data_IF_987632741963
#
_entry.id   IF_987632741963
#
_cell.length_a   1.000
_cell.length_b   1.000
_cell.length_c   1.000
_cell.angle_alpha   90.00
_cell.angle_beta   90.00
_cell.angle_gamma   90.00
#
_symmetry.space_group_name_H-M   'P 1'
#
loop_
_entity.id
_entity.type
_entity.pdbx_description
1 polymer ?
#
# COMPACT_ATOMS: atom_id res chain seq x y z
N UNK A 1 15.81 -28.69 -43.71
CA UNK A 1 13.93 -28.84 -43.06
C UNK A 1 13.55 -30.06 -43.64
N UNK A 2 14.20 -30.71 -43.58
CA UNK A 2 13.46 -32.67 -44.20
C UNK A 2 12.62 -33.15 -43.51
N UNK A 3 12.72 -32.80 -41.82
CA UNK A 3 12.39 -33.57 -41.15
C UNK A 3 10.84 -32.88 -40.26
N UNK A 4 10.36 -31.16 -40.49
CA UNK A 4 10.00 -30.78 -40.76
C UNK A 4 8.20 -31.49 -40.81
N UNK A 5 8.00 -32.19 -42.07
CA UNK A 5 6.77 -32.82 -42.84
C UNK A 5 6.60 -34.07 -41.48
N UNK A 6 7.59 -34.56 -41.35
CA UNK A 6 7.11 -35.74 -40.01
C UNK A 6 6.83 -35.61 -39.33
N UNK A 7 7.22 -34.59 -38.48
CA UNK A 7 6.82 -33.89 -36.87
C UNK A 7 5.47 -33.72 -37.14
N UNK A 8 4.94 -32.70 -38.20
CA UNK A 8 3.42 -32.23 -38.50
C UNK A 8 2.79 -33.85 -39.09
N UNK A 9 3.34 -34.68 -39.67
CA UNK A 9 2.31 -36.00 -39.77
C UNK A 9 2.39 -36.69 -38.59
N UNK A 10 3.14 -36.43 -37.33
CA UNK A 10 3.22 -37.36 -36.11
C UNK A 10 2.44 -36.95 -35.43
N UNK A 11 2.43 -35.37 -34.99
CA UNK A 11 1.44 -34.78 -34.33
C UNK A 11 0.15 -34.62 -34.62
N UNK A 12 -0.25 -34.72 -36.08
CA UNK A 12 -1.55 -34.89 -36.56
C UNK A 12 -2.38 -36.63 -36.82
N UNK A 13 -1.46 -37.17 -36.26
CA UNK A 13 -1.87 -38.76 -36.12
C UNK A 13 -3.01 -38.84 -35.06
N UNK A 14 -2.29 -38.62 -34.36
CA UNK A 14 -3.41 -38.32 -32.75
C UNK A 14 -4.17 -37.25 -32.12
N UNK A 15 -4.88 -36.81 -32.44
CA UNK A 15 -5.30 -35.38 -32.86
C UNK A 15 -5.98 -35.13 -31.35
N UNK A 16 -6.21 -36.24 -30.64
CA UNK A 16 -6.83 -35.94 -28.92
C UNK A 16 -5.44 -35.62 -28.84
N UNK A 17 -4.21 -36.23 -28.29
CA UNK A 17 -2.89 -36.17 -27.22
C UNK A 17 -2.40 -34.37 -27.56
N UNK A 18 -2.22 -34.34 -29.47
CA UNK A 18 -1.82 -33.23 -29.54
C UNK A 18 -2.51 -31.83 -28.79
N UNK A 19 -3.70 -32.00 -28.71
CA UNK A 19 -4.69 -30.89 -28.00
C UNK A 19 -4.41 -30.93 -27.06
N UNK A 20 -4.76 -32.16 -26.53
CA UNK A 20 -4.34 -31.74 -24.62
C UNK A 20 -2.86 -31.55 -24.46
N UNK A 21 -1.86 -31.78 -25.12
CA UNK A 21 -0.82 -31.44 -24.78
C UNK A 21 -0.57 -29.94 -24.87
N UNK A 22 -1.04 -29.71 -26.00
CA UNK A 22 -1.31 -27.84 -27.02
C UNK A 22 -2.17 -27.32 -25.45
N UNK A 23 -3.20 -27.67 -25.35
CA UNK A 23 -3.73 -27.19 -23.42
C UNK A 23 -3.01 -26.76 -23.02
N UNK A 24 -2.06 -27.78 -22.13
CA UNK A 24 -1.53 -27.94 -20.91
C UNK A 24 -0.51 -27.04 -21.46
N UNK A 25 0.25 -26.80 -22.51
CA UNK A 25 1.32 -26.16 -22.64
C UNK A 25 0.55 -24.63 -22.40
N UNK A 26 -0.35 -24.45 -23.52
CA UNK A 26 -0.74 -22.85 -23.10
C UNK A 26 -1.44 -22.61 -21.89
N UNK A 27 -2.16 -24.05 -21.43
CA UNK A 27 -2.59 -23.27 -19.84
C UNK A 27 -1.41 -22.97 -18.77
N UNK A 28 -0.45 -23.87 -18.95
CA UNK A 28 0.84 -23.06 -17.83
C UNK A 28 1.44 -21.94 -18.48
N UNK A 29 2.02 -21.38 -20.29
CA UNK A 29 1.96 -20.33 -20.05
C UNK A 29 1.33 -19.19 -19.82
N UNK A 30 -0.37 -19.48 -19.50
CA UNK A 30 -1.63 -18.39 -19.70
C UNK A 30 -1.36 -18.38 -18.04
N UNK A 31 -0.98 -19.04 -16.97
CA UNK A 31 -1.27 -18.52 -15.59
C UNK A 31 0.46 -18.26 -15.14
N UNK A 32 1.74 -18.60 -16.15
CA UNK A 32 2.77 -17.96 -15.59
C UNK A 32 2.47 -16.52 -16.14
N UNK A 33 1.97 -15.95 -17.34
CA UNK A 33 1.40 -14.44 -17.89
C UNK A 33 0.59 -14.18 -16.77
N UNK A 34 -0.18 -14.73 -16.20
CA UNK A 34 -1.33 -13.79 -15.01
C UNK A 34 -0.29 -13.69 -13.72
N UNK A 35 0.54 -14.38 -13.21
CA UNK A 35 0.88 -14.51 -12.23
C UNK A 35 2.57 -13.68 -12.04
N UNK A 36 3.14 -13.09 -13.64
CA UNK A 36 3.99 -12.20 -14.52
C UNK A 36 3.43 -11.11 -13.99
N UNK A 37 1.62 -10.92 -14.79
CA UNK A 37 1.20 -9.35 -14.50
C UNK A 37 0.16 -9.04 -13.10
N UNK A 38 -0.11 -9.92 -12.38
CA UNK A 38 -0.07 -9.83 -10.62
C UNK A 38 1.22 -9.43 -10.23
N UNK A 39 2.26 -9.93 -10.53
CA UNK A 39 4.07 -9.59 -10.14
C UNK A 39 4.35 -8.17 -10.05
N UNK A 40 3.81 -7.85 -11.43
CA UNK A 40 4.17 -6.37 -12.04
C UNK A 40 3.16 -5.53 -11.43
N UNK A 41 1.82 -5.76 -11.24
CA UNK A 41 1.19 -5.11 -10.63
C UNK A 41 1.98 -4.29 -8.93
N UNK A 42 2.00 -5.14 -8.32
CA UNK A 42 2.82 -4.78 -6.74
C UNK A 42 4.38 -4.60 -7.01
N UNK A 43 4.96 -4.64 -7.95
CA UNK A 43 5.89 -3.86 -8.14
C UNK A 43 6.29 -2.42 -8.26
N UNK A 44 5.39 -2.10 -9.68
CA UNK A 44 4.65 -0.68 -10.04
C UNK A 44 4.52 -0.12 -9.26
N UNK A 45 3.57 -0.47 -7.99
CA UNK A 45 3.38 0.15 -6.82
C UNK A 45 4.60 1.56 -6.31
N UNK A 46 5.41 1.35 -6.46
CA UNK A 46 6.75 2.04 -6.26
C UNK A 46 7.80 3.17 -7.31
N UNK A 47 7.02 2.68 -8.46
CA UNK A 47 7.82 3.52 -9.73
C UNK A 47 7.97 4.85 -10.18
N UNK A 48 8.38 6.04 -9.25
CA UNK A 48 8.53 7.09 -9.49
C UNK A 48 10.31 7.49 -9.21
N UNK A 49 10.52 8.49 -9.80
CA UNK A 49 12.21 8.57 -9.42
C UNK A 49 12.21 9.11 -7.68
N UNK A 50 11.11 9.32 -7.30
CA UNK A 50 11.02 9.51 -6.50
C UNK A 50 11.11 8.03 -5.18
N UNK A 51 10.63 7.34 -5.55
CA UNK A 51 10.51 6.00 -4.96
C UNK A 51 11.73 4.96 -5.07
N UNK A 52 12.90 5.38 -5.84
CA UNK A 52 14.07 4.78 -6.11
C UNK A 52 14.71 4.96 -4.28
N UNK A 53 14.22 5.96 -3.46
CA UNK A 53 15.23 6.30 -2.37
C UNK A 53 14.40 5.45 -1.50
N UNK A 54 12.95 4.94 -1.48
CA UNK A 54 11.95 4.27 -0.18
C UNK A 54 11.75 2.78 -0.38
N UNK A 55 11.74 1.76 1.03
CA UNK A 55 11.77 0.94 1.37
C UNK A 55 10.23 0.52 1.96
N UNK A 56 10.60 -0.27 1.87
CA UNK A 56 8.88 -0.95 2.53
C UNK A 56 9.58 -2.03 3.26
N UNK A 57 9.22 -1.90 4.80
CA UNK A 57 9.45 -2.98 5.28
C UNK A 57 8.12 -3.02 6.24
N UNK A 58 7.71 -4.64 5.97
CA UNK A 58 6.56 -5.12 6.36
C UNK A 58 6.68 -6.73 7.20
N UNK A 59 5.67 -7.41 7.56
CA UNK A 59 5.90 -8.63 8.50
C UNK A 59 5.87 -9.78 6.98
N UNK A 60 7.24 -10.28 7.11
CA UNK A 60 7.71 -11.63 6.77
C UNK A 60 6.33 -12.25 6.59
N UNK A 61 5.98 -12.58 7.39
CA UNK A 61 4.78 -13.86 7.11
C UNK A 61 3.69 -13.44 6.99
N UNK A 62 2.87 -12.40 6.34
CA UNK A 62 1.87 -11.57 5.80
C UNK A 62 1.37 -9.81 5.80
N UNK A 63 1.46 -9.61 5.02
CA UNK A 63 1.11 -7.86 5.55
C UNK A 63 -0.27 -7.79 5.97
N UNK A 64 -0.88 -8.53 6.45
CA UNK A 64 -1.76 -8.54 7.53
C UNK A 64 -1.50 -8.18 8.87
N UNK A 65 -0.60 -8.76 9.55
CA UNK A 65 0.26 -8.42 10.52
C UNK A 65 1.16 -7.00 10.89
N UNK A 66 0.42 -6.88 11.68
CA UNK A 66 0.96 -5.03 11.83
C UNK A 66 2.58 -5.14 13.02
N UNK A 67 3.33 -4.61 12.44
CA UNK A 67 4.29 -4.60 13.33
C UNK A 67 4.58 -3.47 14.89
N UNK A 68 5.14 -3.45 15.67
CA UNK A 68 4.91 -2.85 16.55
C UNK A 68 5.75 -1.26 16.55
N UNK A 69 5.20 -0.56 16.85
CA UNK A 69 6.18 1.04 16.97
C UNK A 69 7.45 1.34 17.67
N UNK A 70 7.53 -0.09 18.52
CA UNK A 70 9.18 -0.10 19.03
C UNK A 70 10.11 -0.35 17.97
N UNK A 71 10.04 -1.11 17.09
CA UNK A 71 10.59 -0.93 15.49
C UNK A 71 11.52 0.30 15.49
N UNK A 72 10.38 1.26 15.38
CA UNK A 72 10.94 2.90 14.95
C UNK A 72 11.98 3.36 15.08
N UNK A 73 12.37 3.34 16.52
CA UNK A 73 13.93 3.68 16.46
C UNK A 73 15.07 2.99 16.17
N UNK A 74 14.88 1.91 16.08
CA UNK A 74 15.81 0.96 15.25
C UNK A 74 15.61 0.86 14.31
N UNK A 75 14.70 1.30 12.97
CA UNK A 75 14.43 1.54 12.05
C UNK A 75 15.41 2.47 11.87
N UNK A 76 15.77 3.91 12.71
CA UNK A 76 15.47 5.17 12.42
C UNK A 76 17.43 5.20 12.94
N UNK A 77 17.84 4.54 13.61
CA UNK A 77 19.18 4.19 14.12
C UNK A 77 19.93 3.25 13.03
N UNK A 78 18.98 2.54 12.23
CA UNK A 78 20.53 2.26 10.68
C UNK A 78 21.14 2.83 9.71
N UNK A 79 22.55 2.89 9.84
CA UNK A 79 23.45 3.71 8.93
C UNK A 79 22.43 3.71 7.32
N UNK A 80 22.41 5.40 7.15
CA UNK A 80 22.01 4.95 5.81
C UNK A 80 20.62 5.38 5.73
N UNK A 81 19.75 5.29 6.89
CA UNK A 81 18.16 5.33 6.93
C UNK A 81 18.30 7.27 7.42
N UNK A 82 17.82 8.38 6.36
CA UNK A 82 17.29 9.14 6.51
C UNK A 82 16.20 9.74 7.17
N UNK A 83 14.78 8.65 7.48
CA UNK A 83 13.61 9.30 7.78
C UNK A 83 13.07 7.73 7.46
N UNK A 84 11.93 7.98 8.87
CA UNK A 84 10.97 6.49 8.91
C UNK A 84 9.58 7.22 8.87
N UNK A 85 8.81 6.75 8.27
CA UNK A 85 7.13 6.76 8.02
C UNK A 85 6.71 5.24 8.25
N UNK A 86 5.43 5.55 8.34
CA UNK A 86 4.36 4.46 8.50
C UNK A 86 3.15 4.51 8.05
N UNK A 87 2.18 3.52 7.76
CA UNK A 87 0.89 3.60 7.79
C UNK A 87 0.42 2.02 8.01
N UNK A 88 -0.72 2.14 8.57
CA UNK A 88 -2.06 1.53 8.56
C UNK A 88 -3.28 1.00 7.74
N UNK A 89 -3.19 0.09 7.00
CA UNK A 89 -4.32 -0.13 6.50
C UNK A 89 -5.95 0.12 6.75
N UNK A 90 -6.60 0.96 6.73
CA UNK A 90 -7.88 1.20 7.57
C UNK A 90 -8.97 -0.24 6.85
N UNK A 91 -9.46 0.01 5.55
CA UNK A 91 -10.28 -0.84 4.80
C UNK A 91 -11.57 -0.30 5.41
N UNK A 92 -11.96 0.30 4.60
CA UNK A 92 -13.37 1.57 4.73
C UNK A 92 -14.24 0.92 3.98
N UNK A 93 -15.45 1.33 4.62
CA UNK A 93 -16.68 1.16 3.43
C UNK A 93 -17.78 2.68 3.39
N UNK A 94 -18.37 3.41 2.42
CA UNK A 94 -18.99 4.46 2.27
C UNK A 94 -20.30 4.13 2.11
N UNK A 95 -20.89 4.58 2.70
CA UNK A 95 -22.59 4.52 2.14
C UNK A 95 -22.92 2.99 2.27
N UNK A 96 -23.28 2.19 2.93
CA UNK A 96 -23.59 0.44 2.55
C UNK A 96 -22.72 -0.06 0.96
N UNK A 97 -22.13 -0.49 0.65
CA UNK A 97 -21.73 -1.77 0.38
C UNK A 97 -22.25 -1.44 -1.08
N UNK A 98 -21.43 -1.40 -2.15
CA UNK A 98 -20.22 -1.86 -2.45
C UNK A 98 -18.90 -0.58 -2.80
N UNK A 99 -19.26 -0.04 -1.89
CA UNK A 99 -18.24 1.19 -1.82
C UNK A 99 -17.00 1.16 -0.87
N UNK A 100 -16.17 0.07 -1.73
CA UNK A 100 -15.08 -0.19 -0.82
C UNK A 100 -14.16 1.10 -0.83
N UNK A 101 -14.09 2.18 0.19
CA UNK A 101 -12.67 3.06 0.40
C UNK A 101 -11.37 2.64 0.73
N UNK A 102 -10.75 2.76 -0.08
CA UNK A 102 -9.12 2.42 0.41
C UNK A 102 -8.50 3.40 1.17
N UNK A 103 -8.43 2.99 2.47
CA UNK A 103 -7.70 4.44 3.60
C UNK A 103 -6.56 3.49 4.39
N UNK A 104 -5.93 4.99 4.68
CA UNK A 104 -4.62 4.10 5.31
C UNK A 104 -4.09 5.66 6.48
N UNK A 105 -4.53 5.31 7.63
CA UNK A 105 -4.21 5.72 8.69
C UNK A 105 -2.25 5.88 8.60
N UNK A 106 -2.21 7.60 8.75
CA UNK A 106 -0.64 7.80 8.55
C UNK A 106 0.04 8.98 9.91
N UNK A 107 1.06 9.16 10.27
CA UNK A 107 1.80 10.08 10.50
C UNK A 107 1.42 11.22 9.74
N UNK A 108 0.58 12.35 10.06
CA UNK A 108 0.44 13.45 9.24
C UNK A 108 1.88 14.14 8.51
N UNK A 109 2.53 14.75 9.56
CA UNK A 109 3.79 15.34 9.13
C UNK A 109 4.83 14.37 8.31
N UNK A 110 4.81 13.59 8.57
CA UNK A 110 6.17 12.43 8.69
C UNK A 110 5.62 11.50 7.12
N UNK A 111 4.33 11.85 6.86
CA UNK A 111 3.79 11.41 5.66
C UNK A 111 4.23 12.35 5.08
N UNK A 112 4.30 13.69 4.70
CA UNK A 112 3.99 14.79 3.98
C UNK A 112 5.12 15.07 3.56
N UNK A 113 6.12 14.92 4.05
CA UNK A 113 7.85 15.18 4.31
C UNK A 113 8.42 13.92 3.42
N UNK A 114 7.65 12.94 3.75
CA UNK A 114 8.07 11.34 3.18
C UNK A 114 7.76 11.26 1.17
N UNK A 115 6.67 12.06 0.80
CA UNK A 115 5.78 11.96 0.41
C UNK A 115 5.59 12.93 -0.71
N UNK A 116 6.69 13.78 -1.21
CA UNK A 116 6.42 15.54 -2.31
C UNK A 116 5.50 15.03 -3.47
N UNK A 117 5.14 13.88 -3.50
CA UNK A 117 4.07 13.93 -4.72
C UNK A 117 2.93 13.50 -4.66
N UNK A 118 2.27 13.81 -3.42
CA UNK A 118 1.46 14.17 -2.65
C UNK A 118 0.88 15.44 -2.25
N UNK A 119 0.25 15.79 -3.08
CA UNK A 119 0.20 17.21 -3.60
C UNK A 119 -0.97 17.68 -2.85
N UNK A 120 -1.14 18.70 -2.42
CA UNK A 120 -1.99 19.71 -1.17
C UNK A 120 -1.38 20.57 -0.47
N UNK A 121 -2.41 22.14 -0.96
CA UNK A 121 -1.60 23.41 -0.19
C UNK A 121 -1.26 23.43 0.97
N UNK A 122 -0.61 23.92 1.91
CA UNK A 122 0.37 23.52 2.76
C UNK A 122 -0.52 24.15 3.94
N UNK A 123 -2.23 25.04 3.89
CA UNK A 123 -3.01 25.37 5.09
C UNK A 123 -3.53 23.62 4.92
N UNK A 124 -3.88 22.99 4.14
CA UNK A 124 -4.89 21.50 3.87
C UNK A 124 -3.68 20.53 5.28
N UNK A 125 -2.68 20.76 4.72
CA UNK A 125 -1.13 19.68 5.36
C UNK A 125 -1.30 20.31 6.35
N UNK A 126 -1.09 21.50 7.31
CA UNK A 126 -1.40 22.17 8.69
C UNK A 126 -2.57 21.28 9.19
N UNK A 127 -3.53 21.56 8.25
CA UNK A 127 -4.88 21.13 8.74
C UNK A 127 -5.07 19.80 9.42
N UNK A 128 -4.60 18.95 8.63
CA UNK A 128 -4.57 17.06 8.73
C UNK A 128 -3.63 17.29 10.30
N UNK A 129 -2.53 17.67 10.16
CA UNK A 129 -1.37 17.87 11.04
C UNK A 129 -2.34 18.06 12.61
N UNK A 130 -3.12 19.39 12.46
CA UNK A 130 -3.66 19.87 13.69
C UNK A 130 -5.02 19.30 14.01
N UNK A 131 -5.80 18.77 13.30
CA UNK A 131 -7.22 17.70 13.24
C UNK A 131 -6.92 16.27 14.04
N UNK A 132 -7.50 15.77 14.76
CA UNK A 132 -7.44 14.52 15.22
C UNK A 132 -8.11 13.64 14.42
N UNK A 133 -9.86 14.46 14.07
CA UNK A 133 -10.20 12.94 13.50
C UNK A 133 -9.99 13.86 12.24
N UNK A 134 -9.44 14.47 11.55
CA UNK A 134 -8.95 15.32 10.20
C UNK A 134 -8.89 13.60 9.17
N UNK A 135 -9.34 13.84 8.08
CA UNK A 135 -9.07 13.32 7.04
C UNK A 135 -8.88 13.93 6.09
N UNK A 136 -7.72 13.05 4.95
CA UNK A 136 -7.58 13.75 3.72
C UNK A 136 -8.13 13.14 2.76
N UNK A 137 -8.55 13.39 1.89
CA UNK A 137 -9.38 12.85 0.60
C UNK A 137 -8.82 12.80 -0.94
N UNK A 138 -8.30 11.76 -1.70
CA UNK A 138 -7.99 11.89 -3.10
C UNK A 138 -8.65 12.45 -4.02
N UNK A 139 -8.42 13.63 -4.94
CA UNK A 139 -9.32 14.07 -6.14
C UNK A 139 -10.14 12.79 -6.61
N UNK A 140 -9.99 12.50 -7.02
CA UNK A 140 -10.55 11.31 -7.64
C UNK A 140 -11.85 10.24 -6.76
N UNK A 141 -11.70 10.59 -5.78
CA UNK A 141 -12.66 10.02 -4.03
C UNK A 141 -13.63 11.17 -4.31
N UNK A 142 -13.14 12.57 -4.35
CA UNK A 142 -13.63 13.52 -3.94
C UNK A 142 -14.71 13.74 -4.82
N UNK A 143 -14.21 13.85 -6.21
CA UNK A 143 -15.17 14.13 -6.78
C UNK A 143 -15.99 12.98 -7.33
N UNK A 144 -15.89 11.66 -7.24
CA UNK A 144 -16.72 10.54 -7.42
C UNK A 144 -18.03 10.33 -6.71
N UNK A 145 -17.76 11.26 -5.08
CA UNK A 145 -18.65 11.30 -4.46
C UNK A 145 -19.21 12.55 -3.89
N UNK A 146 -18.72 13.48 -4.47
CA UNK A 146 -18.81 14.53 -4.22
C UNK A 146 -18.28 15.09 -2.56
N UNK A 147 -17.39 15.21 -1.99
CA UNK A 147 -17.00 14.84 -0.67
C UNK A 147 -16.09 16.75 -0.71
N UNK A 148 -16.49 17.53 0.37
CA UNK A 148 -16.24 18.93 -0.16
C UNK A 148 -15.54 18.63 1.45
N UNK A 149 -14.42 19.68 1.25
CA UNK A 149 -13.11 20.13 2.49
C UNK A 149 -14.61 20.88 3.79
N UNK A 150 -14.76 20.20 4.57
CA UNK A 150 -15.51 20.49 5.87
C UNK A 150 -16.65 19.70 6.21
N UNK A 151 -16.61 19.09 5.00
CA UNK A 151 -17.93 18.28 5.64
C UNK A 151 -17.00 16.72 6.56
N UNK A 152 -18.53 16.34 7.22
CA UNK A 152 -18.36 14.72 7.68
C UNK A 152 -18.76 13.93 6.80
N UNK A 153 -17.48 12.75 7.11
CA UNK A 153 -17.06 11.48 6.50
C UNK A 153 -17.20 10.85 7.21
N UNK A 154 -18.64 10.07 7.44
CA UNK A 154 -19.00 8.28 8.07
C UNK A 154 -18.44 7.34 7.35
N UNK A 155 -17.43 6.64 7.83
CA UNK A 155 -16.73 5.50 7.31
C UNK A 155 -17.17 4.47 7.87
N UNK A 156 -17.49 3.28 7.93
CA UNK A 156 -17.80 2.00 8.31
C UNK A 156 -16.77 1.53 8.23
N UNK A 157 -16.25 0.61 9.46
CA UNK A 157 -14.55 -0.42 9.21
C UNK A 157 -15.09 -2.04 9.57
N UNK A 158 -15.06 -3.27 8.93
CA UNK A 158 -15.30 -4.35 9.22
C UNK A 158 -13.85 -5.39 10.08
N UNK A 159 -12.83 -4.25 9.95
CA UNK A 159 -11.65 -4.76 9.94
C UNK A 159 -11.23 -3.80 11.69
N UNK A 160 -11.52 -2.82 11.52
CA UNK A 160 -10.83 -2.28 12.54
C UNK A 160 -12.06 -1.22 13.59
N UNK A 161 -12.88 -2.20 14.39
CA UNK A 161 -13.73 -1.61 15.15
C UNK A 161 -13.16 -0.40 16.32
N UNK A 162 -13.78 0.01 16.79
CA UNK A 162 -13.52 1.37 17.96
C UNK A 162 -13.83 0.55 19.31
N UNK A 163 -12.92 0.41 20.18
CA UNK A 163 -13.05 0.12 21.75
C UNK A 163 -14.23 0.30 22.29
N UNK A 164 -15.37 0.96 21.61
CA UNK A 164 -16.55 0.95 21.89
C UNK A 164 -17.17 0.04 21.44
N UNK A 165 -17.18 -0.70 20.23
CA UNK A 165 -17.06 -1.93 19.54
C UNK A 165 -18.03 -1.31 18.07
N UNK A 166 -18.11 0.01 17.99
CA UNK A 166 -18.72 0.69 17.05
C UNK A 166 -17.47 0.20 15.96
N UNK A 167 -18.32 -0.31 14.76
CA UNK A 167 -17.97 -0.15 13.39
C UNK A 167 -17.72 1.31 12.34
N UNK A 168 -18.67 2.50 13.00
CA UNK A 168 -18.91 3.55 12.40
C UNK A 168 -17.68 4.30 12.91
N UNK A 169 -16.61 5.24 12.02
CA UNK A 169 -15.72 6.29 12.35
C UNK A 169 -16.58 7.38 11.63
N UNK A 170 -16.12 8.65 12.50
CA UNK A 170 -16.84 10.04 11.88
C UNK A 170 -15.21 10.45 12.00
N UNK A 171 -15.08 11.58 10.78
CA UNK A 171 -14.22 12.02 10.13
C UNK A 171 -14.11 13.29 10.14
N UNK A 172 -13.37 14.35 9.80
CA UNK A 172 -13.88 15.85 9.15
C UNK A 172 -12.57 15.85 8.14
N UNK A 173 -13.31 16.21 6.83
CA UNK A 173 -12.79 16.44 5.50
C UNK A 173 -11.62 17.98 5.40
N UNK A 174 -10.58 17.60 5.97
CA UNK A 174 -9.68 18.81 6.43
C UNK A 174 -9.09 18.91 5.04
N UNK A 175 -8.61 18.15 4.19
CA UNK A 175 -7.84 18.98 2.84
C UNK A 175 -8.20 17.28 1.46
N UNK A 176 -8.02 18.01 0.67
CA UNK A 176 -8.34 17.31 -0.96
C UNK A 176 -6.51 17.02 -1.82
N UNK A 177 -6.45 15.70 -1.75
CA UNK A 177 -5.21 15.66 -2.25
C UNK A 177 -4.94 15.69 -4.28
N UNK A 178 -3.78 16.11 -4.52
CA UNK A 178 -4.08 15.00 -5.88
C UNK A 178 -2.40 14.36 -6.07
N UNK A 179 -1.96 13.43 -7.13
CA UNK A 179 -0.88 13.31 -7.49
C UNK A 179 -0.15 14.18 -7.87
N UNK A 180 1.12 14.64 -8.25
CA UNK A 180 2.28 15.20 -8.64
C UNK A 180 2.39 14.95 -10.07
N UNK A 181 2.13 13.38 -10.63
CA UNK A 181 1.90 13.12 -11.73
C UNK A 181 0.69 12.21 -12.40
N UNK A 182 0.68 11.77 -13.28
CA UNK A 182 -0.98 11.19 -13.91
C UNK A 182 -0.93 9.76 -13.43
N UNK A 183 0.81 9.34 -13.03
CA UNK A 183 0.88 7.50 -12.89
C UNK A 183 0.75 7.64 -11.19
N UNK A 184 0.95 8.64 -9.94
CA UNK A 184 0.92 8.78 -8.87
C UNK A 184 -0.24 9.02 -8.65
N UNK A 185 -1.32 10.11 -9.57
CA UNK A 185 -2.85 10.23 -9.85
C UNK A 185 -3.79 9.19 -9.66
N UNK A 186 -3.12 8.35 -10.76
CA UNK A 186 -4.05 7.30 -10.91
C UNK A 186 -4.25 6.01 -9.86
N UNK A 187 -2.91 5.83 -9.05
CA UNK A 187 -2.59 4.80 -7.86
C UNK A 187 -3.37 5.27 -6.73
N UNK A 188 -3.18 6.61 -6.17
CA UNK A 188 -3.46 7.19 -5.40
C UNK A 188 -5.16 8.42 -4.59
N UNK A 189 -5.49 8.98 -5.80
CA UNK A 189 -6.35 9.67 -6.24
C UNK A 189 -7.37 9.13 -5.56
N UNK A 190 -8.11 7.81 -5.48
CA UNK A 190 -8.92 7.32 -5.23
C UNK A 190 -8.88 6.83 -3.61
N UNK A 191 -7.65 7.37 -2.91
CA UNK A 191 -7.75 6.90 -1.45
C UNK A 191 -8.08 7.64 -0.41
N UNK A 192 -7.92 7.77 0.83
CA UNK A 192 -7.79 8.18 1.85
C UNK A 192 -7.04 8.02 2.93
N UNK A 193 -6.48 9.04 3.84
CA UNK A 193 -5.56 9.15 4.76
C UNK A 193 -6.12 9.83 5.78
N UNK A 194 -6.07 8.80 6.99
CA UNK A 194 -6.75 8.98 7.96
C UNK A 194 -5.42 9.51 9.02
N UNK A 195 -5.67 10.57 10.54
CA UNK A 195 -4.81 10.74 11.71
C UNK A 195 -4.38 9.50 12.34
N UNK A 196 -3.06 8.97 11.94
CA UNK A 196 -2.84 7.78 12.24
C UNK A 196 -3.10 7.74 13.99
N UNK A 197 -2.86 9.08 14.82
CA UNK A 197 -2.99 9.12 16.55
C UNK A 197 -4.38 8.83 16.59
N UNK A 198 -4.93 9.52 16.00
CA UNK A 198 -6.67 8.82 16.37
C UNK A 198 -7.13 7.55 16.04
N UNK A 199 -6.79 6.51 14.78
CA UNK A 199 -6.90 5.42 14.54
C UNK A 199 -6.30 4.74 15.86
N UNK A 200 -4.83 5.06 16.08
CA UNK A 200 -4.23 4.37 17.32
C UNK A 200 -4.97 3.78 18.51
N UNK A 201 -5.57 5.18 18.81
CA UNK A 201 -5.77 5.21 19.78
C UNK A 201 -7.51 4.42 20.46
N UNK A 202 -8.31 4.55 19.32
CA UNK A 202 -9.48 4.33 19.12
C UNK A 202 -9.90 2.90 18.94
N UNK A 203 -8.79 2.73 17.90
CA UNK A 203 -8.85 1.28 17.62
C UNK A 203 -9.06 -0.27 18.41
N UNK A 204 -9.67 -1.22 18.26
CA UNK A 204 -10.04 -2.23 19.48
C UNK A 204 -8.54 -3.18 19.81
N UNK A 205 -7.63 -3.38 18.84
CA UNK A 205 -6.99 -4.17 18.53
C UNK A 205 -5.46 -3.59 19.54
N UNK A 206 -5.74 -2.57 19.91
CA UNK A 206 -4.74 -1.71 20.70
C UNK A 206 -3.73 -0.80 20.39
N UNK A 207 -2.97 -0.09 20.85
CA UNK A 207 -2.38 0.84 20.36
C UNK A 207 -0.75 0.56 20.15
N UNK A 208 0.15 1.06 18.98
CA UNK A 208 1.48 0.59 19.00
C UNK A 208 1.81 0.28 17.84
N UNK A 209 1.17 -0.25 16.65
CA UNK A 209 1.23 -0.86 15.55
C UNK A 209 1.19 -0.57 14.50
N UNK A 210 1.79 -0.90 13.76
CA UNK A 210 1.98 -0.08 12.08
C UNK A 210 2.12 -1.08 11.04
N UNK A 211 0.83 -1.37 9.97
CA UNK A 211 1.01 -2.50 9.42
C UNK A 211 2.15 -2.63 8.88
N UNK A 212 2.79 -1.15 7.74
CA UNK A 212 4.09 -1.42 6.87
C UNK A 212 4.57 0.55 7.43
N UNK A 213 6.07 -0.02 7.54
CA UNK A 213 7.01 1.32 7.59
C UNK A 213 7.34 1.45 6.31
N UNK A 214 7.52 2.67 5.85
CA UNK A 214 7.97 3.36 4.74
C UNK A 214 9.38 3.64 5.06
N UNK A 215 10.62 3.04 4.83
CA UNK A 215 12.09 3.80 5.28
C UNK A 215 12.86 4.56 4.08
N UNK A 216 12.85 5.83 4.25
CA UNK A 216 13.72 6.90 3.09
C UNK A 216 15.22 6.21 3.60
N UNK A 217 16.25 5.85 2.41
CA UNK A 217 17.35 5.95 2.37
C UNK A 217 18.17 7.43 1.87
N UNK A 218 19.07 7.74 2.49
CA UNK A 218 19.76 8.76 1.85
C UNK A 218 20.44 9.16 0.46
N UNK A 219 20.26 7.78 -0.14
CA UNK A 219 20.95 7.92 -1.37
C UNK A 219 20.59 6.12 -2.26
N UNK A 220 19.91 5.92 -3.35
CA UNK A 220 19.94 4.89 -4.15
C UNK A 220 20.78 3.87 -3.99
N UNK A 221 22.05 4.24 -3.75
CA UNK A 221 23.35 3.12 -3.31
C UNK A 221 23.46 2.55 -2.53
N UNK A 222 22.21 3.06 -1.93
CA UNK A 222 22.78 2.58 -0.11
C UNK A 222 20.89 1.33 0.18
N UNK A 223 20.13 0.96 -0.67
CA UNK A 223 19.03 0.50 -0.78
C UNK A 223 18.76 -0.70 -0.17
N UNK A 224 20.24 -1.31 -0.89
CA UNK A 224 20.37 -2.77 -0.97
C UNK A 224 21.03 -2.87 0.34
N UNK A 225 21.94 -2.17 1.03
CA UNK A 225 22.59 -2.37 1.97
C UNK A 225 21.70 -1.66 3.60
N UNK A 226 21.21 -1.21 3.09
CA UNK A 226 19.83 -0.66 4.35
C UNK A 226 18.52 -1.38 4.45
N UNK A 227 18.21 -2.56 3.52
CA UNK A 227 17.55 -3.23 3.27
C UNK A 227 18.42 -4.29 4.10
N UNK A 228 19.59 -4.84 3.81
CA UNK A 228 19.83 -6.15 4.38
C UNK A 228 20.29 -6.34 6.05
N UNK A 229 20.12 -4.86 6.14
CA UNK A 229 20.65 -4.16 7.64
C UNK A 229 19.27 -4.20 8.36
N UNK A 230 18.18 -3.97 7.95
CA UNK A 230 16.94 -4.17 8.05
C UNK A 230 16.43 -5.89 8.58
N UNK A 231 16.14 -6.47 7.84
CA UNK A 231 16.22 -8.14 7.94
C UNK A 231 17.73 -8.62 8.80
N UNK A 232 18.54 -8.54 8.63
CA UNK A 232 19.50 -8.89 9.95
C UNK A 232 19.44 -8.16 11.24
N UNK A 233 18.87 -6.93 11.48
CA UNK A 233 17.91 -6.75 13.01
C UNK A 233 17.19 -7.27 12.98
N UNK A 234 15.84 -7.70 12.45
CA UNK A 234 15.10 -8.13 12.73
C UNK A 234 14.87 -10.00 12.66
N UNK A 235 15.97 -10.49 12.35
CA UNK A 235 16.23 -11.71 11.60
C UNK A 235 16.17 -12.28 13.09
N UNK A 236 15.13 -13.71 12.75
CA UNK A 236 14.82 -14.64 14.42
C UNK A 236 13.94 -14.06 15.25
N UNK A 237 13.66 -12.81 15.19
CA UNK A 237 12.62 -11.99 15.96
C UNK A 237 11.16 -12.44 15.65
N UNK A 238 10.05 -12.04 16.44
CA UNK A 238 8.92 -11.74 16.44
C UNK A 238 8.41 -11.02 15.51
N UNK A 239 9.20 -9.96 14.83
CA UNK A 239 8.83 -9.13 14.23
C UNK A 239 9.99 -8.77 12.96
N UNK A 240 10.05 -10.43 12.51
CA UNK A 240 10.92 -10.51 10.98
C UNK A 240 9.88 -9.76 9.53
N UNK A 241 11.24 -9.47 9.23
CA UNK A 241 10.62 -8.51 8.22
C UNK A 241 11.47 -8.69 6.68
#
# INVERSE_FOLDING_TARGET
MKYLHLIFASLFRKKTRTVLTMLSIFSAFLLFGLLSAVSALFSSSGTGEVATTRLVTQARTSFTVSLPMSMLPELEAIPGVKAVSWRQWFGAVYDDSPNNVFGFAVPPARWAAMFPEWVMPEEQKKAFQDTRTGIVVGKLAAERWGWKIGDKLPLSSNIFPQKNGSKDWQFDIVGIFDGADENYRRQTSNQVYINFDYFDEANQFGSGRAGIFNVQVESPSLMESVAAAIDARFLNSANET
#
